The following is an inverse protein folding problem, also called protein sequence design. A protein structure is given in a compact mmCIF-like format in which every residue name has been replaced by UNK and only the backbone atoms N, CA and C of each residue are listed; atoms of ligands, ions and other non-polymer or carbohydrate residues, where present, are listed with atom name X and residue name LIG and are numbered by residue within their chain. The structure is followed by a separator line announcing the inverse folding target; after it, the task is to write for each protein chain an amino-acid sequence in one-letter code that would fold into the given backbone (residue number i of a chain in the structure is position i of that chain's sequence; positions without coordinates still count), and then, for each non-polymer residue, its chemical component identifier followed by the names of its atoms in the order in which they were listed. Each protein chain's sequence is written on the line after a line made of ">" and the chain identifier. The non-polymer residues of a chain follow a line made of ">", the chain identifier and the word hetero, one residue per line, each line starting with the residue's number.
data_IF_484536326885
#
_entry.id   IF_484536326885
#
_cell.length_a   1.000
_cell.length_b   1.000
_cell.length_c   1.000
_cell.angle_alpha   90.00
_cell.angle_beta   90.00
_cell.angle_gamma   90.00
#
_symmetry.space_group_name_H-M   'P 1'
#
loop_
_entity.id
_entity.type
_entity.pdbx_description
1 polymer ?
#
# COMPACT_ATOMS: atom_id res chain seq x y z
N UNK A 1 -9.42 -6.76 -6.88
CA UNK A 1 -9.83 -6.20 -5.64
C UNK A 1 -10.90 -4.57 -5.67
N UNK A 2 -11.97 -4.90 -5.22
CA UNK A 2 -12.93 -3.12 -5.64
C UNK A 2 -13.07 -2.78 -4.55
N UNK A 3 -12.81 -3.11 -3.08
CA UNK A 3 -13.15 -2.49 -1.85
C UNK A 3 -12.34 -1.05 -1.31
N UNK A 4 -11.07 -1.19 -1.64
CA UNK A 4 -10.18 -0.50 -1.28
C UNK A 4 -10.77 1.06 -1.90
N UNK A 5 -10.52 0.69 -3.17
CA UNK A 5 -10.25 2.04 -4.11
C UNK A 5 -11.42 2.93 -4.29
N UNK A 6 -12.90 2.27 -3.87
CA UNK A 6 -14.48 3.36 -3.99
C UNK A 6 -14.65 3.90 -2.12
N UNK A 7 -13.38 3.13 -1.11
CA UNK A 7 -13.78 3.65 0.25
C UNK A 7 -12.55 4.69 0.87
N UNK A 8 -11.63 4.35 0.11
CA UNK A 8 -10.31 5.29 0.38
C UNK A 8 -10.70 6.54 0.13
N UNK A 9 -11.11 7.14 -0.74
CA UNK A 9 -11.55 8.77 -1.38
C UNK A 9 -12.73 9.11 -0.07
N UNK A 10 -13.49 8.57 -0.14
CA UNK A 10 -14.74 8.63 0.87
C UNK A 10 -14.94 8.71 2.01
N UNK A 11 -13.38 8.40 2.70
CA UNK A 11 -13.53 8.18 4.35
C UNK A 11 -11.71 8.28 4.94
N UNK A 12 -11.39 9.05 3.78
CA UNK A 12 -9.36 9.60 4.00
C UNK A 12 -8.47 8.49 4.86
N UNK A 13 -8.94 6.90 4.51
CA UNK A 13 -8.14 5.81 4.89
C UNK A 13 -7.03 5.68 4.19
N UNK A 14 -5.74 5.52 4.34
CA UNK A 14 -4.36 5.37 4.11
C UNK A 14 -4.01 3.70 3.56
N UNK A 15 -5.07 4.11 2.06
CA UNK A 15 -4.95 3.00 1.39
C UNK A 15 -4.01 2.81 0.68
N UNK A 16 -3.45 3.52 0.70
CA UNK A 16 -2.17 2.93 -0.41
C UNK A 16 -0.41 2.28 1.03
N UNK A 17 -0.89 2.37 2.03
CA UNK A 17 0.23 1.61 3.03
C UNK A 17 -0.26 0.21 2.82
N UNK A 18 -1.47 -0.60 2.09
CA UNK A 18 -1.72 -2.24 1.69
C UNK A 18 -0.88 -2.72 0.15
N UNK A 19 -0.60 -3.38 0.45
CA UNK A 19 0.40 -4.68 -0.73
C UNK A 19 -0.14 -5.69 -0.42
N UNK A 20 0.03 -6.72 -1.50
CA UNK A 20 -0.02 -8.30 -1.14
C UNK A 20 1.38 -8.65 -0.34
N UNK A 21 0.41 -10.03 -0.60
CA UNK A 21 1.40 -10.55 0.80
C UNK A 21 3.06 -11.12 0.08
N UNK A 22 3.25 -11.14 -1.18
CA UNK A 22 4.58 -10.80 -1.96
C UNK A 22 5.52 -9.29 -1.88
N UNK A 23 4.57 -8.33 -1.32
CA UNK A 23 5.48 -7.01 -1.16
C UNK A 23 5.33 -6.11 -2.39
N UNK A 24 3.94 -7.06 -3.32
CA UNK A 24 3.68 -6.02 -4.83
C UNK A 24 2.24 -5.24 -4.48
N UNK A 25 2.74 -4.10 -5.25
CA UNK A 25 1.56 -3.35 -5.33
C UNK A 25 0.11 -4.39 -6.50
N UNK A 26 -0.81 -4.65 -5.85
CA UNK A 26 -1.48 -5.48 -6.41
C UNK A 26 -2.61 -4.47 -7.46
N UNK A 27 -2.29 -3.32 -7.58
CA UNK A 27 -3.15 -2.25 -8.65
C UNK A 27 -2.69 -2.29 -10.07
N UNK A 28 -3.55 -3.22 -11.08
CA UNK A 28 -2.98 -3.44 -12.46
C UNK A 28 -3.37 -1.72 -12.65
N UNK A 29 -3.90 -1.09 -12.97
CA UNK A 29 -4.35 0.05 -13.29
C UNK A 29 -3.34 1.18 -13.25
N UNK A 30 -2.75 2.08 -14.37
CA UNK A 30 -1.75 2.61 -14.71
C UNK A 30 -1.53 3.71 -12.91
N UNK A 31 -2.92 4.71 -14.03
CA UNK A 31 -2.59 5.82 -12.40
C UNK A 31 -2.85 5.32 -11.23
N UNK A 32 -3.82 4.67 -10.77
CA UNK A 32 -3.88 4.22 -9.42
C UNK A 32 -2.51 3.74 -8.95
N UNK A 33 -1.76 2.61 -9.49
CA UNK A 33 -0.91 2.08 -9.01
C UNK A 33 0.33 3.59 -9.06
N UNK A 34 0.47 3.92 -10.00
CA UNK A 34 1.25 5.05 -9.96
C UNK A 34 0.72 6.33 -8.75
N UNK A 35 0.22 6.48 -8.21
CA UNK A 35 -0.95 7.14 -7.37
C UNK A 35 -0.28 6.48 -5.84
N UNK A 36 -0.88 5.07 -5.68
CA UNK A 36 -0.24 4.31 -4.35
C UNK A 36 1.27 4.26 -4.21
N UNK A 37 2.58 4.46 -5.80
CA UNK A 37 3.99 4.42 -5.61
C UNK A 37 4.40 5.82 -4.51
N UNK A 38 3.09 6.74 -5.29
CA UNK A 38 4.01 8.19 -4.78
C UNK A 38 3.59 8.29 -3.39
N UNK A 39 2.31 7.64 -2.95
CA UNK A 39 2.40 7.73 -1.87
C UNK A 39 3.04 7.25 -0.77
N UNK A 40 3.73 6.35 -0.86
CA UNK A 40 3.92 5.19 -0.75
C UNK A 40 5.98 5.95 -0.35
N UNK A 41 6.22 6.63 -1.41
CA UNK A 41 7.61 6.92 -1.25
C UNK A 41 7.58 8.32 -0.74
N UNK A 42 6.36 9.15 -0.84
CA UNK A 42 6.13 10.31 0.55
C UNK A 42 6.20 10.00 1.81
N UNK A 43 5.94 8.88 2.27
CA UNK A 43 6.04 8.15 3.56
C UNK A 43 7.32 7.77 4.08
N UNK A 44 8.17 7.73 3.01
CA UNK A 44 9.72 7.35 2.86
C UNK A 44 9.93 5.59 2.76
N UNK A 45 8.77 4.88 2.18
CA UNK A 45 9.18 3.16 1.77
C UNK A 45 9.71 3.36 0.05
N UNK A 46 10.83 2.80 -0.07
CA UNK A 46 11.43 2.68 -0.95
C UNK A 46 10.31 1.60 -1.55
N UNK A 47 10.22 2.00 -3.41
CA UNK A 47 9.25 0.97 -3.98
C UNK A 47 10.09 0.95 -5.60
N UNK A 48 10.54 0.04 -5.89
CA UNK A 48 11.25 -0.08 -6.98
C UNK A 48 10.19 0.28 -8.66
N UNK A 49 10.88 -0.20 -9.44
CA UNK A 49 10.25 0.04 -10.78
C UNK A 49 9.06 -1.03 -10.60
N UNK A 50 9.01 -1.94 -10.13
CA UNK A 50 8.32 -3.06 -10.34
C UNK A 50 7.35 -2.95 -10.03
N UNK A 51 6.80 -2.00 -8.89
CA UNK A 51 6.09 -1.66 -7.31
C UNK A 51 6.65 -2.83 -6.36
N UNK A 52 7.57 -3.41 -5.87
CA UNK A 52 7.71 -4.20 -5.18
C UNK A 52 8.19 -3.26 -3.67
N UNK A 53 8.07 -3.71 -2.23
CA UNK A 53 8.80 -2.78 -1.53
C UNK A 53 9.07 -4.64 -0.42
N UNK A 54 10.18 -4.00 0.49
CA UNK A 54 11.10 -4.94 1.00
C UNK A 54 9.95 -5.16 2.22
N UNK A 55 9.06 -6.51 2.50
CA UNK A 55 8.16 -6.58 3.53
C UNK A 55 8.70 -6.60 5.20
N UNK A 56 10.41 -7.05 4.89
CA UNK A 56 10.88 -7.54 6.15
C UNK A 56 11.51 -5.83 7.01
N UNK A 57 11.52 -5.00 6.21
CA UNK A 57 11.62 -3.28 6.83
C UNK A 57 10.04 -2.74 6.84
N UNK A 58 9.23 -3.21 6.08
CA UNK A 58 7.96 -1.98 6.46
C UNK A 58 6.88 -3.32 6.92
N UNK A 59 6.77 -3.93 7.20
CA UNK A 59 5.74 -5.07 7.31
C UNK A 59 5.18 -4.49 8.77
N UNK A 60 3.65 -4.02 9.26
CA UNK A 60 3.65 -3.79 10.44
C UNK A 60 2.93 -5.25 10.94
N UNK A 61 3.34 -5.20 12.03
CA UNK A 61 3.39 -6.47 12.90
C UNK A 61 2.59 -5.88 14.48
N UNK A 62 1.31 -6.37 14.60
CA UNK A 62 0.54 -5.56 15.75
C UNK A 62 0.95 -6.55 16.84
N UNK A 63 0.57 -5.72 17.77
CA UNK A 63 1.35 -6.24 19.46
C UNK A 63 -0.32 -7.64 19.27
N UNK A 64 -0.43 -8.69 20.07
CA UNK A 64 -1.63 -9.34 20.50
C UNK A 64 -2.14 -8.46 21.67
N UNK A 65 -3.41 -8.01 21.54
CA UNK A 65 -4.57 -6.91 22.42
C UNK A 65 -4.25 -5.91 22.55
N UNK A 66 -4.09 -5.29 21.31
CA UNK A 66 -4.07 -3.90 20.77
C UNK A 66 -5.30 -4.10 19.89
N UNK A 67 -6.61 -3.90 20.55
CA UNK A 67 -7.96 -3.71 20.29
C UNK A 67 -9.29 -2.83 20.97
#
# INVERSE_FOLDING_TARGET
>A
MRILHSLGRKHRLPWHRVVNAKGEIAIVEEEPRMLQMLYLKGEGVEVDAEGRIDLEAYLYHPQPGAD
#
